data_IF_407936080445
#
_entry.id   IF_407936080445
#
_cell.length_a   1.000
_cell.length_b   1.000
_cell.length_c   1.000
_cell.angle_alpha   90.00
_cell.angle_beta   90.00
_cell.angle_gamma   90.00
#
_symmetry.space_group_name_H-M   'P 1'
#
loop_
_entity.id
_entity.type
_entity.pdbx_description
1 polymer ?
#
# COMPACT_ATOMS: atom_id res chain seq x y z
N UNK A 1 -9.32 20.32 -13.40
CA UNK A 1 -9.04 18.94 -13.76
C UNK A 1 -7.90 18.29 -13.12
N UNK A 2 -8.39 17.39 -12.07
CA UNK A 2 -7.74 16.55 -11.52
C UNK A 2 -7.20 15.70 -12.27
N UNK A 3 -5.81 15.94 -11.68
CA UNK A 3 -4.77 15.36 -12.53
C UNK A 3 -4.38 14.07 -11.57
N UNK A 4 -4.67 13.35 -12.60
CA UNK A 4 -4.54 11.97 -11.26
C UNK A 4 -3.30 11.01 -11.94
N UNK A 5 -2.35 10.97 -11.52
CA UNK A 5 -1.35 10.21 -11.98
C UNK A 5 -0.93 8.70 -10.95
N UNK A 6 -0.87 7.71 -11.58
CA UNK A 6 -1.50 6.45 -11.51
C UNK A 6 0.41 5.59 -11.70
N UNK A 7 1.03 4.89 -10.88
CA UNK A 7 2.06 3.98 -10.79
C UNK A 7 1.86 2.67 -10.33
N UNK A 8 2.33 1.96 -10.64
CA UNK A 8 2.20 0.92 -10.47
C UNK A 8 3.26 0.35 -9.77
N UNK A 9 3.86 -0.36 -8.79
CA UNK A 9 4.37 -0.80 -7.74
C UNK A 9 4.30 -2.23 -7.07
N UNK A 10 5.18 -3.05 -7.66
CA UNK A 10 5.22 -4.12 -7.00
C UNK A 10 3.42 -5.20 -6.93
N UNK A 11 3.10 -4.75 -8.07
CA UNK A 11 1.70 -5.70 -8.28
C UNK A 11 0.47 -4.72 -8.13
N UNK A 12 0.81 -3.65 -7.10
CA UNK A 12 -0.31 -2.75 -6.30
C UNK A 12 0.08 -1.53 -7.40
N UNK A 13 -1.13 -0.88 -7.30
CA UNK A 13 -1.47 0.58 -7.80
C UNK A 13 -1.19 1.62 -7.04
N UNK A 14 -0.12 2.90 -7.30
CA UNK A 14 -0.42 3.98 -6.45
C UNK A 14 -1.25 4.89 -7.40
N UNK A 15 -2.49 5.13 -6.33
CA UNK A 15 -3.34 6.38 -7.35
C UNK A 15 -3.14 7.78 -6.61
N UNK A 16 -2.00 8.78 -7.50
CA UNK A 16 -2.39 10.28 -6.64
C UNK A 16 -3.46 11.30 -7.22
N UNK A 17 -4.25 12.02 -6.57
CA UNK A 17 -5.10 13.06 -6.53
C UNK A 17 -4.40 14.28 -6.24
N UNK A 18 -5.09 15.91 -6.72
CA UNK A 18 -4.48 16.97 -6.75
C UNK A 18 -6.06 17.26 -5.71
N UNK A 19 -5.57 17.44 -4.40
CA UNK A 19 -6.75 18.17 -3.60
C UNK A 19 -6.21 19.53 -2.80
N UNK A 20 -7.41 20.31 -2.53
CA UNK A 20 -7.34 21.59 -1.84
C UNK A 20 -6.08 21.39 -0.59
N UNK A 21 -5.72 20.34 0.04
CA UNK A 21 -5.07 20.28 0.65
C UNK A 21 -3.22 19.90 0.45
N UNK A 22 -3.45 19.60 -0.99
CA UNK A 22 -1.87 18.94 -1.23
C UNK A 22 -2.43 17.95 -1.92
N UNK A 23 -1.69 16.70 -1.92
CA UNK A 23 -1.54 15.73 -2.97
C UNK A 23 -1.75 14.73 -2.04
N UNK A 24 -3.01 13.80 -2.30
CA UNK A 24 -4.14 12.47 -1.62
C UNK A 24 -3.64 11.33 -2.61
N UNK A 25 -3.18 10.54 -1.36
CA UNK A 25 -2.84 8.70 -2.00
C UNK A 25 -3.19 7.70 -1.59
N UNK A 26 -3.93 7.09 -2.99
CA UNK A 26 -4.57 5.78 -2.62
C UNK A 26 -3.65 4.40 -3.24
N UNK A 27 -3.44 3.43 -2.31
CA UNK A 27 -2.92 2.47 -3.01
C UNK A 27 -3.91 1.17 -2.87
N UNK A 28 -3.84 0.34 -4.25
CA UNK A 28 -4.83 -0.73 -4.39
C UNK A 28 -3.72 -1.86 -4.39
N UNK A 29 -4.49 -3.08 -3.77
CA UNK A 29 -4.02 -4.20 -3.32
C UNK A 29 -4.31 -5.05 -4.89
N UNK A 30 -3.45 -6.42 -5.01
CA UNK A 30 -3.89 -7.02 -6.18
C UNK A 30 -5.15 -7.79 -6.51
N UNK A 31 -5.86 -7.65 -5.36
CA UNK A 31 -7.14 -8.38 -4.89
C UNK A 31 -7.76 -7.39 -5.25
N UNK A 32 -7.34 -5.99 -5.78
CA UNK A 32 -8.58 -4.74 -5.76
C UNK A 32 -9.26 -3.70 -4.29
N UNK A 33 -8.57 -4.36 -3.87
CA UNK A 33 -8.89 -3.57 -2.59
C UNK A 33 -8.07 -1.95 -2.54
N UNK A 34 -8.60 -0.94 -2.14
CA UNK A 34 -8.33 0.08 -2.05
C UNK A 34 -7.83 1.07 -0.51
N UNK A 35 -7.17 1.84 -0.18
CA UNK A 35 -6.94 2.17 0.79
C UNK A 35 -5.97 3.51 0.71
N UNK A 36 -6.56 4.51 1.61
CA UNK A 36 -6.40 5.51 1.46
C UNK A 36 -5.20 6.89 2.44
N UNK A 37 -4.42 6.92 2.09
CA UNK A 37 -3.60 8.06 3.68
C UNK A 37 -4.54 9.04 3.93
N UNK A 38 -3.97 8.64 5.69
CA UNK A 38 -4.75 9.71 5.97
C UNK A 38 -4.18 10.95 5.95
N UNK A 39 -3.38 11.40 5.33
CA UNK A 39 -3.39 12.87 5.10
C UNK A 39 -2.58 13.10 3.64
N UNK A 40 -2.65 14.50 3.15
CA UNK A 40 -2.45 15.13 1.92
C UNK A 40 -0.68 15.30 2.23
N UNK A 41 -0.38 15.30 1.21
CA UNK A 41 1.40 15.71 0.58
C UNK A 41 1.79 16.77 0.46
N UNK A 42 3.10 17.30 0.52
CA UNK A 42 3.45 18.63 -0.11
C UNK A 42 3.46 18.42 -1.67
N UNK A 43 4.17 17.11 -2.30
CA UNK A 43 4.93 16.95 -3.34
C UNK A 43 4.35 15.48 -3.50
N UNK A 44 4.53 15.16 -5.30
CA UNK A 44 4.10 14.31 -5.89
C UNK A 44 5.03 13.22 -5.05
N UNK A 45 6.46 13.11 -5.00
CA UNK A 45 7.53 12.49 -4.43
C UNK A 45 7.61 11.65 -3.54
N UNK A 46 6.86 12.92 -1.88
CA UNK A 46 6.88 12.45 -0.83
C UNK A 46 5.39 11.34 -0.79
N UNK A 47 4.12 11.70 -1.53
CA UNK A 47 3.06 10.91 -1.67
C UNK A 47 3.73 9.50 -2.17
N UNK A 48 4.28 9.46 -3.36
CA UNK A 48 4.80 8.10 -4.27
C UNK A 48 5.56 7.41 -3.44
N UNK A 49 6.33 8.35 -2.40
CA UNK A 49 7.92 7.63 -1.27
C UNK A 49 6.92 6.90 -0.11
N UNK A 50 6.35 7.47 0.25
CA UNK A 50 4.75 7.14 1.79
C UNK A 50 4.20 6.05 1.10
N UNK A 51 3.59 6.03 -0.56
CA UNK A 51 2.63 4.75 -0.66
C UNK A 51 4.01 3.81 -0.90
N UNK A 52 5.05 3.71 -1.56
CA UNK A 52 5.32 2.67 -1.27
C UNK A 52 6.17 2.18 -0.28
N UNK A 53 6.44 2.82 1.14
CA UNK A 53 6.58 2.52 2.13
C UNK A 53 5.19 1.35 2.79
N UNK A 54 4.37 1.96 2.71
CA UNK A 54 2.75 1.14 3.00
C UNK A 54 2.83 0.27 2.41
N UNK A 55 2.94 0.01 1.24
CA UNK A 55 2.97 -1.14 0.42
C UNK A 55 3.97 -2.49 1.39
N UNK A 56 5.56 -1.86 0.72
CA UNK A 56 6.63 -2.67 1.42
C UNK A 56 6.31 -2.98 2.60
N UNK A 57 5.88 -2.36 3.84
CA UNK A 57 5.52 -2.83 4.64
C UNK A 57 4.34 -3.78 5.08
N UNK A 58 2.84 -3.60 4.29
CA UNK A 58 2.29 -4.70 4.26
C UNK A 58 2.33 -6.14 3.68
N UNK A 59 3.39 -6.07 2.51
CA UNK A 59 3.65 -7.29 1.94
C UNK A 59 4.58 -8.05 2.91
N UNK A 60 5.51 -7.49 3.67
CA UNK A 60 6.28 -7.93 4.81
C UNK A 60 5.41 -8.57 5.78
N UNK A 61 4.58 -7.57 6.44
CA UNK A 61 3.27 -8.19 7.60
C UNK A 61 2.57 -9.70 6.98
N UNK A 62 2.24 -9.34 5.73
CA UNK A 62 1.12 -10.55 5.19
C UNK A 62 2.60 -12.04 5.12
N UNK A 63 3.64 -11.68 4.78
CA UNK A 63 4.84 -12.69 5.01
C UNK A 63 4.88 -13.60 6.25
N UNK A 64 5.05 -12.58 7.51
CA UNK A 64 5.22 -12.92 8.31
C UNK A 64 4.21 -13.89 9.02
N UNK A 65 2.91 -13.17 8.75
CA UNK A 65 1.71 -14.21 9.05
C UNK A 65 1.89 -15.53 9.17
N UNK A 66 1.90 -15.23 7.44
CA UNK A 66 2.54 -16.79 6.73
C UNK A 66 3.24 -17.77 7.00
N UNK A 67 4.38 -17.03 7.59
CA UNK A 67 5.09 -18.33 8.11
C UNK A 67 4.86 -19.02 9.59
N UNK A 68 4.30 -18.23 10.61
CA UNK A 68 3.56 -18.51 11.79
C UNK A 68 2.64 -19.34 11.56
N UNK A 69 1.58 -18.69 10.76
CA UNK A 69 0.49 -20.23 10.06
C UNK A 69 1.00 -21.42 10.21
N UNK A 70 1.96 -21.39 9.21
CA UNK A 70 2.93 -22.65 9.06
C UNK A 70 3.21 -23.21 9.89
N UNK A 71 4.39 -22.91 11.04
CA UNK A 71 4.91 -23.22 11.46
C UNK A 71 3.88 -23.93 13.26
N UNK A 72 2.86 -22.96 13.05
CA UNK A 72 1.48 -23.63 13.73
C UNK A 72 0.75 -24.81 13.62
N UNK A 73 0.78 -25.06 12.23
CA UNK A 73 -0.02 -26.26 11.82
C UNK A 73 0.88 -27.60 11.73
N UNK A 74 2.54 -27.30 11.71
CA UNK A 74 3.17 -28.41 12.06
C UNK A 74 3.78 -28.90 13.47
N UNK A 75 3.26 -27.74 14.49
CA UNK A 75 2.96 -28.24 15.69
C UNK A 75 1.83 -28.91 16.07
N UNK A 76 0.74 -28.47 15.38
CA UNK A 76 -0.66 -28.79 16.18
C UNK A 76 -0.88 -30.84 15.47
N UNK A 77 -0.20 -30.97 14.68
CA UNK A 77 0.01 -32.33 13.84
C UNK A 77 0.71 -33.16 14.04
N UNK A 78 1.59 -32.98 15.23
CA UNK A 78 2.63 -34.18 16.06
C UNK A 78 1.84 -34.47 17.52
#
# INVERSE_FOLDING_TARGET
MEVRAMMSYKEWNLVTSEELNGIAIDYIDPEGHSYSAPFCFYTLEEALNYGKLCIDQSIRSKTSVSDRIETAKEAMSN
#
